data_IF_826668710184
#
_entry.id   IF_826668710184
#
_cell.length_a   1.000
_cell.length_b   1.000
_cell.length_c   1.000
_cell.angle_alpha   90.00
_cell.angle_beta   90.00
_cell.angle_gamma   90.00
#
_symmetry.space_group_name_H-M   'P 1'
#
loop_
_entity.id
_entity.type
_entity.pdbx_description
1 polymer ?
#
# COMPACT_ATOMS: atom_id res chain seq x y z
N UNK A 1 -18.97 -6.53 -14.40
CA UNK A 1 -19.18 -5.36 -13.45
C UNK A 1 -17.76 -5.32 -12.55
N UNK A 2 -16.98 -4.39 -13.48
CA UNK A 2 -15.70 -4.07 -12.84
C UNK A 2 -16.03 -3.60 -11.11
N UNK A 3 -15.26 -4.69 -10.22
CA UNK A 3 -15.08 -4.37 -9.37
C UNK A 3 -13.79 -3.82 -8.56
N UNK A 4 -13.33 -2.39 -8.75
CA UNK A 4 -12.15 -1.93 -7.83
C UNK A 4 -11.58 -2.43 -6.86
N UNK A 5 -10.81 -2.78 -6.65
CA UNK A 5 -9.95 -2.85 -5.92
C UNK A 5 -8.75 -1.79 -5.88
N UNK A 6 -9.24 -0.83 -6.00
CA UNK A 6 -8.19 0.09 -6.10
C UNK A 6 -7.22 0.39 -4.74
N UNK A 7 -5.67 0.13 -4.83
CA UNK A 7 -4.64 0.32 -4.00
C UNK A 7 -4.95 0.57 -2.43
N UNK A 8 -6.04 0.42 -1.83
CA UNK A 8 -6.26 0.45 -0.36
C UNK A 8 -6.92 -0.91 0.24
N UNK A 9 -5.89 -1.72 0.67
CA UNK A 9 -6.00 -2.83 1.13
C UNK A 9 -7.26 -3.00 2.38
N UNK A 10 -7.32 -1.77 2.88
CA UNK A 10 -8.60 -1.17 3.73
C UNK A 10 -9.57 -1.08 3.50
N UNK A 11 -9.84 -1.20 1.73
CA UNK A 11 -11.68 -0.58 1.52
C UNK A 11 -11.32 -1.29 0.54
N UNK A 12 -12.55 -2.32 0.33
CA UNK A 12 -12.99 -2.82 -0.87
C UNK A 12 -14.85 -2.80 -1.26
N UNK A 13 -14.57 -2.13 -2.19
CA UNK A 13 -16.60 -2.09 -2.47
C UNK A 13 -16.67 -3.38 -4.02
N UNK A 14 -17.79 -3.52 -4.33
CA UNK A 14 -18.66 -4.33 -5.51
C UNK A 14 -19.85 -3.79 -5.68
N UNK A 15 -19.82 -3.39 -7.18
CA UNK A 15 -21.30 -2.48 -7.52
C UNK A 15 -22.12 -1.65 -6.40
N UNK A 16 -21.02 -0.34 -6.35
CA UNK A 16 -21.70 0.81 -5.88
C UNK A 16 -21.53 0.05 -3.78
N UNK A 17 -21.34 -0.70 -3.42
CA UNK A 17 -21.56 -1.23 -2.13
C UNK A 17 -20.13 -1.48 -1.47
N UNK A 18 -20.07 -0.70 -0.24
CA UNK A 18 -19.12 -1.06 0.79
C UNK A 18 -18.86 -2.49 0.91
N UNK A 19 -18.27 -3.58 1.06
CA UNK A 19 -18.45 -4.89 1.22
C UNK A 19 -17.57 -4.90 2.67
N UNK A 20 -16.06 -3.76 2.66
CA UNK A 20 -14.93 -3.85 3.68
C UNK A 20 -14.61 -2.60 3.93
N UNK A 21 -14.35 -2.40 5.47
CA UNK A 21 -13.67 -0.78 5.74
C UNK A 21 -12.97 -0.83 6.57
N UNK A 22 -11.94 -1.53 7.07
CA UNK A 22 -10.85 -1.48 7.50
C UNK A 22 -10.21 -0.12 8.26
N UNK A 23 -10.70 0.33 9.58
CA UNK A 23 -10.63 1.43 9.99
C UNK A 23 -9.32 1.05 11.26
N UNK A 24 -8.18 2.11 11.14
CA UNK A 24 -7.25 2.46 12.49
C UNK A 24 -7.51 3.23 13.71
N UNK A 25 -7.80 2.16 14.83
CA UNK A 25 -8.39 2.80 15.96
C UNK A 25 -7.54 4.14 16.45
N UNK A 26 -8.30 5.14 17.10
CA UNK A 26 -7.80 6.42 16.81
C UNK A 26 -6.40 6.57 17.92
N UNK A 27 -6.64 5.95 18.85
CA UNK A 27 -5.92 5.51 20.25
C UNK A 27 -4.47 5.13 19.59
N UNK A 28 -4.66 4.06 18.59
CA UNK A 28 -2.90 3.57 17.92
C UNK A 28 -2.93 4.30 16.82
N UNK A 29 -3.12 5.53 16.21
CA UNK A 29 -2.88 6.41 15.18
C UNK A 29 -2.08 7.61 16.24
N UNK A 30 -2.39 7.59 17.38
CA UNK A 30 -2.13 8.71 18.47
C UNK A 30 -0.51 8.02 18.55
N UNK A 31 -0.61 6.60 18.91
CA UNK A 31 0.63 6.07 19.94
C UNK A 31 1.84 5.84 18.65
N UNK A 32 1.42 5.36 17.65
CA UNK A 32 1.92 5.41 15.82
C UNK A 32 3.05 6.40 15.66
N UNK A 33 1.86 7.54 15.40
CA UNK A 33 2.61 8.90 15.43
C UNK A 33 3.47 9.53 16.44
N UNK A 34 3.47 9.58 17.69
CA UNK A 34 4.55 9.46 19.06
C UNK A 34 6.10 9.08 18.33
N UNK A 35 5.71 7.60 17.93
CA UNK A 35 6.64 6.84 17.63
C UNK A 35 7.22 7.71 16.50
N UNK A 36 6.67 8.04 15.44
CA UNK A 36 7.40 8.28 14.49
C UNK A 36 7.80 9.82 14.23
N UNK A 37 7.36 10.94 15.50
CA UNK A 37 8.09 12.22 15.75
C UNK A 37 9.26 11.93 16.70
N UNK A 38 8.94 10.86 17.42
CA UNK A 38 10.36 10.37 17.99
C UNK A 38 11.63 10.43 16.97
N UNK A 39 11.27 9.46 16.40
CA UNK A 39 12.48 8.77 15.46
C UNK A 39 12.53 9.90 14.15
N UNK A 40 11.80 11.09 14.13
CA UNK A 40 12.44 12.15 13.15
C UNK A 40 11.62 11.97 12.06
N UNK A 41 11.07 11.23 12.06
CA UNK A 41 10.37 10.99 10.60
C UNK A 41 9.41 11.72 9.69
N UNK A 42 9.21 12.01 8.94
CA UNK A 42 8.23 12.74 7.78
C UNK A 42 7.28 11.38 8.04
N UNK A 43 5.82 12.29 8.10
CA UNK A 43 5.13 10.95 7.29
C UNK A 43 3.70 11.83 6.94
N UNK A 44 2.55 11.19 6.04
CA UNK A 44 1.33 11.15 6.00
C UNK A 44 0.63 10.01 6.46
N UNK A 45 -0.43 10.25 6.76
CA UNK A 45 -1.59 9.70 6.81
C UNK A 45 -2.88 9.25 5.54
N UNK A 46 -3.55 8.21 5.39
CA UNK A 46 -4.37 8.34 4.51
C UNK A 46 -6.39 7.64 5.05
N UNK A 47 -6.88 8.11 5.16
CA UNK A 47 -8.41 7.86 5.11
C UNK A 47 -8.92 7.74 3.87
N UNK A 48 -10.64 7.29 3.95
CA UNK A 48 -11.53 7.34 2.56
C UNK A 48 -11.55 8.46 1.87
N UNK A 49 -11.58 9.41 2.79
CA UNK A 49 -11.81 11.01 1.79
C UNK A 49 -10.63 11.89 1.81
N UNK A 50 -9.25 11.23 2.06
CA UNK A 50 -8.06 11.61 1.52
C UNK A 50 -6.86 11.68 2.13
N UNK A 51 -5.80 12.86 2.02
CA UNK A 51 -4.42 12.03 2.22
C UNK A 51 -4.02 13.29 3.80
N UNK A 52 -3.59 13.36 4.57
CA UNK A 52 -3.55 14.06 5.52
C UNK A 52 -2.37 14.44 6.07
N UNK A 53 -1.36 15.49 5.86
CA UNK A 53 -0.24 16.13 6.26
C UNK A 53 -0.45 17.27 6.99
N UNK A 54 0.66 17.47 8.18
CA UNK A 54 0.56 18.74 8.87
C UNK A 54 1.43 20.07 8.05
N UNK A 55 1.64 20.60 8.73
CA UNK A 55 2.56 22.02 7.81
C UNK A 55 4.27 21.58 8.00
N UNK A 56 4.71 20.56 8.92
CA UNK A 56 5.58 20.35 9.92
C UNK A 56 6.41 19.35 9.11
N UNK A 57 5.13 18.67 8.36
CA UNK A 57 5.53 17.38 7.66
C UNK A 57 5.47 17.32 6.01
N UNK A 58 4.69 18.37 5.98
CA UNK A 58 4.56 18.83 4.13
C UNK A 58 5.87 19.73 3.81
N UNK A 59 6.13 20.34 4.96
CA UNK A 59 7.82 20.92 4.12
C UNK A 59 8.81 19.72 4.54
N UNK A 60 8.90 18.98 4.80
CA UNK A 60 10.13 18.13 5.19
C UNK A 60 9.51 17.05 4.24
N UNK A 61 8.89 16.82 3.28
CA UNK A 61 8.47 16.03 2.41
C UNK A 61 8.93 16.78 1.39
N UNK A 62 8.63 18.37 1.04
CA UNK A 62 9.23 19.33 0.09
C UNK A 62 10.85 19.23 -0.03
N UNK A 63 11.20 19.29 1.30
CA UNK A 63 12.65 19.00 1.19
C UNK A 63 13.52 17.91 0.63
N UNK A 64 12.68 16.82 1.04
CA UNK A 64 12.90 15.42 -0.05
C UNK A 64 12.75 15.28 -1.10
N UNK A 65 11.79 15.62 -1.73
CA UNK A 65 11.73 15.89 -2.90
C UNK A 65 12.80 16.73 -3.63
N UNK A 66 13.10 18.26 -3.36
CA UNK A 66 14.25 19.09 -3.42
C UNK A 66 16.17 17.62 -3.57
N UNK A 67 15.67 17.14 -2.25
CA UNK A 67 17.21 16.76 -2.26
C UNK A 67 17.30 15.20 -3.00
N UNK A 68 16.40 14.65 -3.21
CA UNK A 68 16.16 13.11 -4.46
C UNK A 68 15.83 13.69 -5.54
N UNK A 69 15.37 15.34 -6.29
CA UNK A 69 15.56 15.33 -7.71
C UNK A 69 13.85 14.64 -7.94
N UNK A 70 13.14 14.39 -7.17
CA UNK A 70 11.55 13.97 -7.07
C UNK A 70 10.75 15.20 -7.74
N UNK A 71 9.43 15.17 -8.30
CA UNK A 71 8.84 15.94 -8.92
C UNK A 71 7.68 16.11 -7.34
N UNK A 72 8.14 17.47 -7.20
CA UNK A 72 7.08 18.15 -5.75
C UNK A 72 5.78 18.14 -5.95
N UNK A 73 5.57 18.72 -7.08
CA UNK A 73 4.08 19.11 -7.38
C UNK A 73 3.02 17.49 -7.40
N UNK A 74 3.74 16.62 -8.06
CA UNK A 74 3.34 15.22 -8.09
C UNK A 74 3.08 14.33 -6.93
N UNK A 75 4.28 14.57 -6.12
CA UNK A 75 4.45 14.04 -4.49
C UNK A 75 3.50 14.70 -3.58
N UNK A 76 3.32 15.68 -4.11
CA UNK A 76 2.34 17.12 -2.79
C UNK A 76 0.68 16.85 -3.34
N UNK A 77 0.20 16.18 -4.58
CA UNK A 77 -0.66 16.39 -5.24
C UNK A 77 -1.85 15.64 -4.34
N UNK A 78 -2.73 15.97 -3.99
CA UNK A 78 -4.32 15.70 -3.04
C UNK A 78 -3.89 15.73 -1.90
N UNK A 79 -2.48 15.51 -1.90
CA UNK A 79 -2.57 16.07 0.40
C UNK A 79 -3.50 17.65 0.54
N UNK A 80 -3.70 16.64 1.76
CA UNK A 80 -5.24 17.72 2.44
C UNK A 80 -4.05 18.37 3.62
N UNK A 81 -3.86 19.81 3.78
CA UNK A 81 -2.78 20.07 5.10
C UNK A 81 -4.04 20.09 6.23
N UNK A 82 -3.71 19.68 7.11
CA UNK A 82 -4.08 19.78 8.33
C UNK A 82 -3.26 20.20 9.74
N UNK A 83 -4.31 20.62 10.71
CA UNK A 83 -2.71 20.92 11.76
C UNK A 83 -2.90 19.19 12.82
N UNK A 84 -4.07 18.26 12.85
CA UNK A 84 -3.86 17.19 13.79
C UNK A 84 -4.19 15.89 12.77
N UNK A 85 -3.15 15.53 11.74
CA UNK A 85 -3.59 14.58 10.89
C UNK A 85 -3.93 13.33 11.27
N UNK A 86 -3.67 12.88 12.45
CA UNK A 86 -3.85 12.14 13.62
C UNK A 86 -5.41 12.14 14.25
N UNK A 87 -5.94 12.94 14.37
CA UNK A 87 -7.16 13.50 14.45
C UNK A 87 -8.33 13.26 13.20
N UNK A 88 -7.88 13.14 12.19
CA UNK A 88 -8.53 12.60 11.13
C UNK A 88 -9.46 11.40 10.99
N UNK A 89 -10.69 11.44 10.40
CA UNK A 89 -11.96 10.67 10.91
C UNK A 89 -11.35 9.42 9.80
N UNK A 90 -11.33 7.83 9.93
CA UNK A 90 -11.37 7.10 9.06
C UNK A 90 -10.21 7.05 8.19
N UNK A 91 -8.89 7.04 8.81
CA UNK A 91 -7.72 6.66 8.37
C UNK A 91 -7.67 4.95 8.89
N UNK A 92 -6.95 5.03 7.59
CA UNK A 92 -6.86 3.33 6.94
C UNK A 92 -5.32 2.85 7.16
N UNK A 93 -4.37 3.64 7.24
CA UNK A 93 -2.94 3.56 6.72
C UNK A 93 -2.39 4.62 7.04
N UNK A 94 -0.96 4.54 6.52
CA UNK A 94 -0.02 5.77 6.21
C UNK A 94 1.18 5.52 5.68
N UNK A 95 1.88 6.46 5.53
CA UNK A 95 3.56 6.45 5.05
C UNK A 95 4.37 7.56 5.61
N UNK A 96 5.78 6.58 6.16
CA UNK A 96 6.58 7.77 6.77
C UNK A 96 7.74 7.26 5.89
N UNK A 97 8.89 8.56 6.16
CA UNK A 97 9.85 8.82 5.57
C UNK A 97 10.99 9.37 6.13
N UNK A 98 12.36 8.64 6.08
CA UNK A 98 13.40 9.24 6.62
C UNK A 98 13.88 9.56 7.75
N UNK A 99 13.38 8.02 8.35
CA UNK A 99 13.45 7.76 10.21
C UNK A 99 14.88 7.71 10.30
N UNK A 100 15.09 7.69 11.62
CA UNK A 100 16.51 7.74 11.78
C UNK A 100 16.89 6.25 12.34
N UNK A 101 15.91 5.21 12.67
CA UNK A 101 15.88 4.02 12.46
C UNK A 101 15.52 3.21 11.50
N UNK A 102 15.97 1.82 11.08
CA UNK A 102 15.27 0.93 9.64
C UNK A 102 13.96 0.20 10.02
N UNK A 103 13.12 0.58 9.59
CA UNK A 103 11.91 -0.31 9.51
C UNK A 103 11.85 -1.57 10.56
N UNK A 104 12.46 -2.79 10.65
CA UNK A 104 12.32 -3.89 11.46
C UNK A 104 12.54 -2.98 13.11
N UNK A 105 13.46 -1.89 13.29
CA UNK A 105 13.01 -1.24 14.58
C UNK A 105 11.90 -0.93 14.64
N UNK A 106 11.93 0.13 13.89
CA UNK A 106 10.30 1.17 14.07
C UNK A 106 9.04 -0.26 13.78
N UNK A 107 8.77 -1.17 13.70
CA UNK A 107 8.09 -2.57 13.53
C UNK A 107 7.71 -2.96 14.97
N UNK A 108 8.96 -2.80 15.48
CA UNK A 108 9.10 -3.25 17.07
C UNK A 108 8.81 -1.83 18.16
N UNK A 109 8.46 -0.81 17.61
CA UNK A 109 8.08 -0.08 18.77
C UNK A 109 6.84 0.54 18.42
N UNK A 110 6.11 0.57 16.95
CA UNK A 110 4.83 0.67 17.39
C UNK A 110 4.10 -0.50 17.40
N UNK A 111 4.55 -1.37 17.57
CA UNK A 111 4.20 -2.63 18.22
C UNK A 111 3.37 -3.45 17.11
N UNK A 112 2.44 -4.68 17.65
CA UNK A 112 2.01 -5.73 16.74
C UNK A 112 0.84 -5.36 16.42
N UNK A 113 0.21 -3.85 16.87
CA UNK A 113 -1.38 -3.47 15.72
C UNK A 113 -1.26 -2.65 14.48
N UNK A 114 -0.01 -2.11 14.15
CA UNK A 114 0.70 -2.03 12.83
C UNK A 114 1.12 -2.63 11.95
N UNK A 115 1.39 -2.88 10.66
CA UNK A 115 2.14 -3.44 10.24
C UNK A 115 2.89 -2.61 9.39
N UNK A 116 4.61 -2.25 9.35
CA UNK A 116 5.09 -2.05 8.31
C UNK A 116 5.33 -2.32 7.41
N UNK A 117 5.49 -2.20 5.95
CA UNK A 117 6.10 -2.54 4.60
C UNK A 117 7.07 -1.41 4.48
N UNK A 118 8.10 -2.32 4.25
CA UNK A 118 9.36 -1.21 3.57
C UNK A 118 9.14 -0.69 2.25
N UNK A 119 9.34 0.47 2.34
CA UNK A 119 8.64 1.36 0.41
C UNK A 119 9.41 0.65 -0.04
N UNK A 120 8.45 0.45 -1.66
CA UNK A 120 9.21 -0.34 -2.75
C UNK A 120 9.89 0.77 -3.61
N UNK A 121 9.99 1.73 -3.29
CA UNK A 121 10.53 2.88 -4.15
C UNK A 121 11.37 4.17 -3.37
N UNK A 122 12.71 4.39 -3.86
CA UNK A 122 13.87 5.02 -3.15
C UNK A 122 14.87 4.26 -2.58
N UNK A 123 15.96 5.26 -2.64
CA UNK A 123 17.60 4.98 -2.30
C UNK A 123 17.08 4.21 -0.68
N UNK A 124 16.25 5.04 0.24
CA UNK A 124 16.56 4.90 1.61
C UNK A 124 15.12 4.01 2.04
N UNK A 125 14.78 2.51 1.46
CA UNK A 125 13.84 1.42 1.65
C UNK A 125 13.63 1.32 3.18
N UNK A 126 15.27 1.15 3.51
CA UNK A 126 15.40 0.61 5.27
C UNK A 126 14.71 1.48 6.19
N UNK A 127 14.67 3.25 5.98
CA UNK A 127 14.67 4.08 6.62
C UNK A 127 13.08 4.81 6.39
N UNK A 128 12.08 3.98 5.37
CA UNK A 128 10.70 4.19 5.10
C UNK A 128 9.91 3.34 4.61
N UNK A 129 8.83 3.55 5.19
CA UNK A 129 7.91 2.42 5.36
C UNK A 129 6.19 2.91 4.99
N UNK A 130 5.52 1.91 4.34
CA UNK A 130 3.76 2.20 4.34
C UNK A 130 3.30 1.47 5.90
N UNK A 131 2.17 1.48 6.30
CA UNK A 131 2.16 1.47 7.51
C UNK A 131 0.71 1.08 7.55
N UNK A 132 -0.21 0.02 7.91
CA UNK A 132 -1.28 -0.32 7.67
C UNK A 132 -1.70 -0.93 9.07
N UNK A 133 -3.27 -1.62 9.45
CA UNK A 133 -3.64 -2.49 9.80
C UNK A 133 -2.84 -4.06 9.99
N UNK A 134 -2.81 -4.54 11.29
CA UNK A 134 -1.63 -5.58 11.15
C UNK A 134 -2.92 -6.82 10.50
N UNK A 135 -2.54 -7.41 10.02
CA UNK A 135 -3.56 -8.65 8.96
C UNK A 135 -4.42 -7.79 8.06
N UNK A 136 -4.53 -6.77 7.70
CA UNK A 136 -5.15 -6.00 6.80
C UNK A 136 -3.94 -5.91 4.98
N UNK A 137 -4.60 -6.72 4.32
CA UNK A 137 -3.45 -6.75 3.11
C UNK A 137 -3.98 -6.86 1.77
N UNK A 138 -3.19 -6.81 0.42
CA UNK A 138 -4.53 -6.86 -0.27
C UNK A 138 -4.81 -8.48 -0.78
N UNK A 139 -4.26 -9.74 0.03
CA UNK A 139 -4.87 -11.02 -0.26
C UNK A 139 -6.41 -10.64 0.61
N UNK A 140 -6.16 -10.18 2.08
CA UNK A 140 -7.23 -9.97 2.89
C UNK A 140 -8.64 -9.12 2.24
N UNK A 141 -8.04 -8.43 1.29
CA UNK A 141 -8.83 -7.46 0.19
C UNK A 141 -9.72 -8.53 -0.90
N UNK A 142 -9.21 -8.79 -1.36
CA UNK A 142 -9.27 -10.03 -2.33
C UNK A 142 -10.45 -11.28 -1.92
N UNK A 143 -9.92 -11.79 -0.67
CA UNK A 143 -10.65 -12.82 -0.49
C UNK A 143 -12.12 -11.98 -0.03
N UNK A 144 -12.66 -11.06 0.83
CA UNK A 144 -13.12 -10.26 0.96
C UNK A 144 -14.43 -10.22 -0.29
N UNK A 145 -13.92 -9.57 -1.27
CA UNK A 145 -14.56 -9.58 -2.63
C UNK A 145 -15.01 -11.07 -3.25
N UNK A 146 -14.06 -12.03 -2.88
CA UNK A 146 -14.64 -14.05 -3.39
C UNK A 146 -15.68 -14.51 -2.74
N UNK A 147 -15.76 -14.10 -1.05
CA UNK A 147 -16.80 -14.32 -0.39
C UNK A 147 -18.25 -13.48 -0.89
N UNK A 148 -18.16 -11.92 -1.03
CA UNK A 148 -19.20 -11.56 -1.45
C UNK A 148 -19.73 -12.04 -3.17
N UNK A 149 -18.90 -11.84 -4.24
CA UNK A 149 -19.10 -12.68 -5.28
C UNK A 149 -19.13 -13.83 -5.47
N UNK A 150 -19.16 -14.89 -4.22
CA UNK A 150 -19.13 -16.30 -4.33
C UNK A 150 -18.31 -17.18 -4.95
N UNK A 151 -16.99 -16.74 -5.48
CA UNK A 151 -16.36 -17.50 -6.43
C UNK A 151 -14.95 -17.92 -5.65
N UNK A 152 -14.82 -19.38 -6.11
CA UNK A 152 -13.49 -20.06 -5.33
C UNK A 152 -12.01 -19.22 -6.00
N UNK A 153 -10.76 -19.61 -5.02
CA UNK A 153 -9.42 -19.17 -5.11
C UNK A 153 -9.35 -19.33 -6.67
N UNK A 154 -9.68 -20.80 -7.08
CA UNK A 154 -9.35 -21.17 -8.28
C UNK A 154 -9.77 -20.14 -9.31
N UNK A 155 -10.59 -19.62 -9.30
CA UNK A 155 -11.10 -18.81 -10.65
C UNK A 155 -10.48 -16.87 -10.49
N UNK A 156 -9.61 -16.77 -9.79
CA UNK A 156 -8.65 -15.56 -9.31
C UNK A 156 -7.48 -15.56 -10.26
N UNK A 157 -7.07 -14.02 -10.76
CA UNK A 157 -5.87 -14.12 -11.09
C UNK A 157 -5.45 -12.51 -10.50
N UNK A 158 -4.41 -12.53 -9.56
CA UNK A 158 -3.70 -11.66 -9.52
C UNK A 158 -2.31 -10.96 -10.11
N UNK A 159 -2.01 -9.94 -10.38
CA UNK A 159 -1.34 -8.94 -10.88
C UNK A 159 -0.48 -8.60 -9.64
N UNK A 160 1.13 -8.02 -9.80
CA UNK A 160 1.41 -7.82 -8.53
C UNK A 160 2.89 -7.38 -9.13
N UNK A 161 3.92 -5.87 -8.17
CA UNK A 161 5.18 -6.33 -9.13
C UNK A 161 6.30 -5.63 -7.49
N UNK A 162 5.38 -5.39 -6.67
CA UNK A 162 5.59 -4.73 -5.27
C UNK A 162 5.54 -5.72 -4.11
N UNK A 163 6.12 -5.26 -3.33
CA UNK A 163 6.51 -6.20 -1.68
C UNK A 163 4.91 -6.30 -1.62
N UNK A 164 4.30 -5.62 -1.26
CA UNK A 164 2.66 -5.55 -0.48
C UNK A 164 1.71 -5.91 -1.61
N UNK A 165 2.28 -6.76 -3.11
CA UNK A 165 1.67 -7.82 -3.76
C UNK A 165 2.16 -9.09 -2.84
N UNK A 166 2.96 -9.52 -2.71
CA UNK A 166 3.40 -10.82 -2.51
C UNK A 166 2.31 -12.02 -1.58
N UNK A 167 1.47 -10.92 -0.53
CA UNK A 167 0.28 -12.00 -0.12
C UNK A 167 -0.64 -12.36 -0.90
N UNK A 168 -0.81 -11.33 -2.04
CA UNK A 168 -1.80 -11.57 -2.90
C UNK A 168 -1.81 -12.16 -4.30
N UNK A 169 -0.34 -12.20 -4.57
CA UNK A 169 0.34 -13.71 -5.77
C UNK A 169 -0.06 -14.55 -5.14
N UNK A 170 0.62 -14.94 -3.89
CA UNK A 170 0.63 -16.03 -3.52
C UNK A 170 -0.85 -16.42 -3.12
N UNK A 171 -2.02 -15.50 -2.53
CA UNK A 171 -3.41 -16.56 -2.08
C UNK A 171 -4.01 -16.31 -3.41
N UNK A 172 -4.06 -15.74 -4.66
CA UNK A 172 -4.58 -15.95 -5.46
C UNK A 172 -4.44 -17.48 -6.53
N UNK A 173 -5.71 -17.84 -7.42
CA UNK A 173 -5.67 -19.23 -7.93
C UNK A 173 -4.18 -19.50 -9.00
N UNK A 174 -4.12 -17.87 -9.80
CA UNK A 174 -2.82 -17.45 -10.60
C UNK A 174 -1.96 -16.79 -9.85
N UNK A 175 -0.95 -16.81 -9.38
CA UNK A 175 -1.01 -15.42 -9.46
C UNK A 175 0.79 -14.61 -10.55
N UNK A 176 0.62 -13.52 -10.94
CA UNK A 176 1.74 -13.24 -12.37
C UNK A 176 2.35 -11.82 -11.34
N UNK A 177 3.19 -11.82 -11.90
CA UNK A 177 4.47 -11.22 -11.45
C UNK A 177 4.77 -10.19 -13.04
N UNK A 178 4.87 -8.91 -12.62
CA UNK A 178 5.39 -8.15 -13.55
C UNK A 178 6.56 -8.17 -14.19
N UNK A 179 7.23 -8.07 -15.20
CA UNK A 179 8.42 -7.90 -15.62
C UNK A 179 9.10 -6.97 -14.73
N UNK A 180 8.84 -5.84 -14.27
CA UNK A 180 9.90 -4.59 -13.31
C UNK A 180 9.63 -5.26 -12.12
N UNK A 181 8.83 -6.39 -11.73
CA UNK A 181 8.98 -6.47 -10.45
C UNK A 181 10.14 -7.37 -10.04
N UNK A 182 10.73 -6.89 -8.28
CA UNK A 182 12.12 -7.40 -8.22
C UNK A 182 12.13 -8.73 -7.87
N UNK A 183 13.45 -9.35 -7.99
CA UNK A 183 13.29 -10.75 -7.56
C UNK A 183 12.81 -11.44 -6.47
N UNK A 184 12.66 -10.63 -5.33
CA UNK A 184 12.35 -10.93 -4.10
C UNK A 184 10.62 -11.10 -4.62
N UNK A 185 10.18 -10.48 -4.83
CA UNK A 185 8.34 -10.56 -5.38
C UNK A 185 8.03 -11.68 -6.63
N UNK A 186 8.90 -11.72 -7.32
CA UNK A 186 8.70 -12.84 -8.67
C UNK A 186 9.00 -14.00 -8.14
N UNK A 187 9.52 -14.87 -7.13
CA UNK A 187 9.84 -16.38 -6.73
C UNK A 187 8.25 -16.54 -5.91
N UNK A 188 7.03 -15.22 -5.51
CA UNK A 188 6.17 -16.24 -4.99
C UNK A 188 5.29 -15.85 -6.10
N UNK A 189 5.41 -15.89 -7.38
CA UNK A 189 4.23 -15.74 -8.46
C UNK A 189 4.46 -17.03 -9.35
N UNK A 190 3.43 -17.62 -9.95
CA UNK A 190 3.14 -18.56 -10.83
C UNK A 190 3.54 -18.58 -12.01
N UNK A 191 3.73 -17.52 -12.33
CA UNK A 191 3.87 -16.89 -13.93
C UNK A 191 4.73 -15.30 -13.72
N UNK A 192 5.30 -14.91 -14.59
CA UNK A 192 6.64 -13.79 -14.92
C UNK A 192 5.96 -13.42 -16.24
N UNK A 193 5.41 -12.19 -16.28
CA UNK A 193 4.63 -11.33 -17.34
C UNK A 193 6.27 -10.57 -18.31
N UNK A 194 6.04 -9.89 -18.71
CA UNK A 194 7.05 -8.87 -19.55
C UNK A 194 6.60 -7.73 -18.57
N UNK A 195 7.45 -6.51 -19.00
CA UNK A 195 7.20 -5.26 -18.13
C UNK A 195 6.00 -4.34 -18.80
N UNK A 196 5.43 -3.21 -17.32
CA UNK A 196 4.42 -2.56 -18.43
C UNK A 196 4.83 -1.54 -19.22
N UNK A 197 5.89 -1.06 -19.45
CA UNK A 197 6.10 -0.44 -20.70
C UNK A 197 6.56 -1.90 -21.57
N UNK A 198 6.45 -2.92 -21.38
CA UNK A 198 6.42 -3.75 -22.62
C UNK A 198 4.87 -4.30 -22.79
N UNK A 199 3.95 -4.31 -22.78
CA UNK A 199 2.17 -4.68 -23.05
C UNK A 199 2.02 -5.39 -22.17
N UNK A 200 2.96 -6.43 -20.84
CA UNK A 200 3.40 -7.32 -20.11
C UNK A 200 1.56 -8.05 -19.42
N UNK A 201 0.94 -6.69 -19.12
CA UNK A 201 -0.65 -6.81 -18.72
C UNK A 201 -1.03 -7.88 -19.94
N UNK A 202 -1.22 -7.42 -21.24
CA UNK A 202 -1.88 -8.20 -22.13
C UNK A 202 -1.32 -9.28 -22.26
N UNK A 203 0.13 -9.30 -22.39
CA UNK A 203 0.89 -10.73 -22.74
C UNK A 203 0.15 -11.49 -21.82
N UNK A 204 0.49 -11.34 -20.62
CA UNK A 204 -0.54 -12.00 -20.01
C UNK A 204 -1.44 -12.87 -19.87
N UNK A 205 -2.49 -11.61 -20.49
CA UNK A 205 -3.78 -12.16 -20.81
C UNK A 205 -3.95 -12.97 -21.85
N UNK A 206 -3.24 -13.14 -22.52
CA UNK A 206 -3.15 -13.81 -24.07
C UNK A 206 -2.81 -15.15 -23.62
N UNK A 207 -1.67 -15.20 -22.58
CA UNK A 207 -0.76 -16.69 -22.15
C UNK A 207 -2.06 -17.36 -21.64
N UNK A 208 -3.24 -16.45 -20.54
CA UNK A 208 -3.97 -17.28 -19.73
C UNK A 208 -4.89 -17.40 -20.78
N UNK A 209 -5.40 -17.14 -22.01
CA UNK A 209 -6.26 -16.85 -22.99
C UNK A 209 -7.53 -16.33 -22.31
N UNK A 210 -7.35 -15.13 -21.65
CA UNK A 210 -8.50 -14.44 -21.23
C UNK A 210 -8.83 -13.48 -22.30
N UNK A 211 -8.06 -13.44 -23.29
CA UNK A 211 -8.84 -12.83 -24.58
C UNK A 211 -9.26 -13.42 -25.59
N UNK A 212 -11.08 -13.27 -25.53
CA UNK A 212 -12.06 -13.51 -26.23
C UNK A 212 -11.59 -13.70 -27.98
#
# INVERSE_FOLDING_TARGET
AASDVYKRQAYVSANDKVIYHSVLANDKVQDMVEVLKEHGACFMLQGINGRYVDEENAKKMRERCMRLGLDIDGALNGLTLVEHPEQMPALESGMYFDADIPVDVMQKEVGNYIKITGASFGKDRQMSGEMTKMGVNKATGMQRLMDELKIGREDTIAFGDGPNDVEMLQFAGTGVAMGNAIPAVKQYADMVTDKIDEDGLYHAFERLHLLG
#
